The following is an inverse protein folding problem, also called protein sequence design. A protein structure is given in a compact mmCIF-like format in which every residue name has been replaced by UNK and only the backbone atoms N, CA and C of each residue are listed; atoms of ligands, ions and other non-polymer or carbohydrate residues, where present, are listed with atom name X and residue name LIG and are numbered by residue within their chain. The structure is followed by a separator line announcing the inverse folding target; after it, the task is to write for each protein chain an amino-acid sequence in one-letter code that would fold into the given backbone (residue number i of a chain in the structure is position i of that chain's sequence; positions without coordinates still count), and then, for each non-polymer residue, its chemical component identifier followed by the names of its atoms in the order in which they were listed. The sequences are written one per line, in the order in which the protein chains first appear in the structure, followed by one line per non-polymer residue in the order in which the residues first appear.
data_IF_146036390467
#
_entry.id   IF_146036390467
#
_cell.length_a   1.000
_cell.length_b   1.000
_cell.length_c   1.000
_cell.angle_alpha   90.00
_cell.angle_beta   90.00
_cell.angle_gamma   90.00
#
_symmetry.space_group_name_H-M   'P 1'
#
loop_
_entity.id
_entity.type
_entity.pdbx_description
1 polymer ?
#
# COMPACT_ATOMS: atom_id res chain seq x y z
N UNK A 1 -2.58 65.13 -0.02
CA UNK A 1 -3.54 63.97 0.27
C UNK A 1 -2.91 62.83 -0.40
N UNK A 2 -2.20 61.93 0.31
CA UNK A 2 -2.08 60.41 0.27
C UNK A 2 -0.98 60.23 -0.99
N UNK A 3 0.04 60.17 -0.83
CA UNK A 3 1.15 58.49 -1.19
C UNK A 3 0.04 57.31 -1.07
N UNK A 4 0.45 56.28 -2.02
CA UNK A 4 -0.18 55.06 -1.35
C UNK A 4 1.13 54.25 -2.57
N UNK A 5 2.15 54.27 -1.61
CA UNK A 5 3.57 53.17 -2.20
C UNK A 5 2.81 51.78 -2.12
N UNK A 6 2.54 51.06 -2.99
CA UNK A 6 2.47 49.52 -2.78
C UNK A 6 4.21 48.85 -2.63
N UNK A 7 4.21 48.84 -1.12
CA UNK A 7 5.54 47.71 -1.01
C UNK A 7 5.00 46.23 -1.81
N UNK A 8 5.82 45.93 -2.91
CA UNK A 8 5.91 44.70 -3.09
C UNK A 8 6.45 43.64 -1.58
N UNK A 9 5.87 43.54 -0.71
CA UNK A 9 6.45 42.41 -0.03
C UNK A 9 5.58 41.47 -0.35
N UNK A 10 6.68 40.64 -1.33
CA UNK A 10 6.67 39.34 -1.46
C UNK A 10 6.66 38.57 0.04
N UNK A 11 5.95 38.26 0.45
CA UNK A 11 5.70 37.36 1.29
C UNK A 11 5.76 35.92 0.49
N UNK A 12 6.23 35.32 -0.21
CA UNK A 12 6.68 33.98 -0.42
C UNK A 12 7.01 33.59 0.93
N UNK A 13 5.94 32.48 1.26
CA UNK A 13 6.12 31.72 2.18
C UNK A 13 7.56 30.72 1.80
N UNK A 14 8.98 30.98 2.21
CA UNK A 14 9.97 30.15 1.72
C UNK A 14 9.42 28.59 2.84
N UNK A 15 9.07 27.76 1.75
CA UNK A 15 9.18 26.22 2.19
C UNK A 15 10.17 26.07 2.78
N UNK A 16 10.14 25.44 3.97
CA UNK A 16 11.13 24.45 5.10
C UNK A 16 12.19 23.88 3.56
N UNK A 17 12.96 24.04 3.66
CA UNK A 17 14.04 23.49 2.65
C UNK A 17 14.34 21.78 3.18
N UNK A 18 13.90 22.01 4.25
CA UNK A 18 13.67 20.64 5.08
C UNK A 18 12.66 19.82 4.38
N UNK A 19 11.54 20.21 4.01
CA UNK A 19 10.42 19.37 3.26
C UNK A 19 10.73 18.70 1.89
N UNK A 20 11.59 19.69 1.37
CA UNK A 20 11.70 19.50 -0.32
C UNK A 20 13.17 19.02 -0.14
N UNK A 21 13.81 17.85 -0.69
CA UNK A 21 15.13 17.46 -0.38
C UNK A 21 15.19 16.91 0.39
N UNK A 22 14.87 16.33 1.44
CA UNK A 22 15.24 16.13 3.31
C UNK A 22 16.70 15.21 3.21
N UNK A 23 16.57 14.29 2.08
CA UNK A 23 17.26 13.34 1.87
C UNK A 23 18.62 13.93 1.76
N UNK A 24 18.68 15.10 1.20
CA UNK A 24 20.45 16.19 1.25
C UNK A 24 20.77 16.92 2.27
N UNK A 25 20.17 16.62 3.79
CA UNK A 25 20.10 17.91 4.77
C UNK A 25 20.99 16.52 5.78
N UNK A 26 21.30 15.68 5.93
CA UNK A 26 21.58 14.62 6.72
C UNK A 26 23.05 14.98 6.36
N UNK A 27 23.49 15.00 7.39
CA UNK A 27 25.40 15.30 7.96
C UNK A 27 26.33 14.84 6.83
N UNK A 28 25.61 13.23 6.88
CA UNK A 28 26.40 11.88 6.37
C UNK A 28 26.66 12.91 4.27
N UNK A 29 25.56 13.64 4.34
CA UNK A 29 26.11 14.47 2.70
C UNK A 29 26.88 15.06 2.53
N UNK A 30 27.43 15.47 1.54
CA UNK A 30 28.42 17.23 1.22
C UNK A 30 27.39 18.12 0.70
N UNK A 31 28.08 18.89 0.21
CA UNK A 31 26.63 20.61 -0.45
C UNK A 31 26.61 19.71 -1.66
N UNK A 32 27.32 19.12 -2.25
CA UNK A 32 26.18 19.01 -3.34
C UNK A 32 25.47 17.43 -3.83
N UNK A 33 25.77 16.80 -2.67
CA UNK A 33 24.26 16.07 -2.39
C UNK A 33 25.00 14.61 -2.66
N UNK A 34 26.57 14.21 -2.11
CA UNK A 34 27.10 12.85 -2.02
C UNK A 34 27.35 12.50 -1.35
N UNK A 35 27.39 10.70 -1.00
CA UNK A 35 27.82 10.46 0.50
C UNK A 35 29.21 10.54 0.72
N UNK A 36 29.63 11.53 1.92
CA UNK A 36 30.95 11.31 2.45
C UNK A 36 31.66 10.14 2.43
N UNK A 37 31.04 9.11 2.38
CA UNK A 37 31.86 7.75 3.10
C UNK A 37 32.42 7.21 1.28
N UNK A 38 33.53 6.87 1.43
CA UNK A 38 34.39 6.16 0.87
C UNK A 38 34.05 4.22 1.23
N UNK A 39 32.96 4.02 0.09
CA UNK A 39 32.01 2.78 0.60
C UNK A 39 32.82 1.66 -0.75
N UNK A 40 33.86 1.08 -0.42
CA UNK A 40 34.38 -0.11 -1.62
C UNK A 40 34.52 -0.70 -1.10
N UNK A 41 33.28 -1.82 0.59
CA UNK A 41 33.52 -2.67 0.71
C UNK A 41 31.52 -2.87 1.53
N UNK A 42 30.79 -3.37 0.17
CA UNK A 42 29.28 -3.56 0.55
C UNK A 42 28.50 -4.40 1.29
N UNK A 43 29.29 -5.24 1.93
CA UNK A 43 29.24 -5.93 3.04
C UNK A 43 28.58 -5.88 4.79
N UNK A 44 29.30 -4.13 5.06
CA UNK A 44 29.45 -3.98 6.36
C UNK A 44 28.56 -2.80 6.60
N UNK A 45 27.68 -2.25 4.96
CA UNK A 45 26.91 -1.31 5.58
C UNK A 45 26.15 -1.45 6.72
N UNK A 46 25.94 -0.13 7.71
CA UNK A 46 24.75 0.00 8.62
C UNK A 46 23.36 0.31 7.85
N UNK A 47 22.05 0.06 8.57
CA UNK A 47 20.66 0.39 8.03
C UNK A 47 20.82 1.47 7.74
N UNK A 48 21.07 2.36 8.08
CA UNK A 48 21.17 4.22 8.00
C UNK A 48 22.09 4.38 6.63
N UNK A 49 22.93 3.94 6.35
CA UNK A 49 23.38 4.09 5.00
C UNK A 49 23.14 3.72 3.74
N UNK A 50 22.43 2.09 4.35
CA UNK A 50 21.42 1.89 3.08
C UNK A 50 20.36 2.64 2.51
N UNK A 51 19.72 3.25 3.44
CA UNK A 51 18.57 3.55 3.26
C UNK A 51 19.40 5.25 3.08
N UNK A 52 20.53 6.13 2.81
CA UNK A 52 20.88 7.01 2.29
C UNK A 52 21.37 6.76 1.02
N UNK A 53 21.77 5.13 0.81
CA UNK A 53 22.20 5.38 -1.11
C UNK A 53 21.40 5.10 -1.52
N UNK A 54 20.33 4.41 -1.13
CA UNK A 54 18.83 4.36 -1.72
C UNK A 54 18.05 5.24 -1.94
N UNK A 55 18.09 6.68 -1.42
CA UNK A 55 18.12 7.83 -1.97
C UNK A 55 18.62 8.55 -2.84
N UNK A 56 20.06 8.00 -2.84
CA UNK A 56 21.04 9.09 -3.98
C UNK A 56 20.46 8.13 -5.12
N UNK A 57 20.65 6.76 -5.08
CA UNK A 57 20.33 6.05 -5.95
C UNK A 57 18.87 6.58 -6.60
N UNK A 58 17.71 6.61 -5.88
CA UNK A 58 16.58 7.01 -6.38
C UNK A 58 16.91 8.78 -7.06
N UNK A 59 17.97 9.35 -6.20
CA UNK A 59 18.29 10.57 -7.04
C UNK A 59 18.54 10.85 -8.48
N UNK A 60 20.18 9.62 -8.70
CA UNK A 60 20.38 9.90 -9.70
C UNK A 60 19.32 9.69 -10.55
N UNK A 61 18.21 8.33 -10.66
CA UNK A 61 17.83 8.04 -11.34
C UNK A 61 16.24 8.62 -11.74
N UNK A 62 15.66 9.91 -10.57
CA UNK A 62 14.92 10.50 -10.86
C UNK A 62 14.70 11.50 -12.06
N UNK A 63 15.52 11.87 -12.74
CA UNK A 63 15.65 13.22 -13.34
C UNK A 63 15.35 12.49 -14.84
N UNK A 64 15.63 11.31 -14.80
CA UNK A 64 15.96 10.51 -16.80
C UNK A 64 14.34 9.37 -16.36
N UNK A 65 14.29 8.61 -14.80
CA UNK A 65 13.62 7.38 -14.87
C UNK A 65 12.51 7.70 -14.94
N UNK A 66 11.90 9.05 -14.21
CA UNK A 66 10.29 9.51 -14.05
C UNK A 66 9.46 9.09 -15.42
N UNK A 67 9.69 9.96 -16.71
CA UNK A 67 9.42 9.61 -17.66
C UNK A 67 9.51 8.09 -18.19
N UNK A 68 10.12 7.58 -18.26
CA UNK A 68 11.24 6.19 -18.83
C UNK A 68 9.54 5.00 -17.57
N UNK A 69 9.31 5.50 -16.70
CA UNK A 69 8.35 4.61 -15.84
C UNK A 69 7.09 4.86 -15.81
N UNK A 70 6.67 6.40 -16.43
CA UNK A 70 5.19 7.04 -16.98
C UNK A 70 4.84 5.93 -17.92
N UNK A 71 5.96 6.36 -19.19
CA UNK A 71 5.93 5.63 -20.32
C UNK A 71 5.67 3.88 -20.04
N UNK A 72 6.38 3.49 -19.37
CA UNK A 72 5.72 1.98 -18.81
C UNK A 72 4.54 1.91 -18.04
N UNK A 73 4.17 2.57 -17.51
CA UNK A 73 2.84 2.51 -16.62
C UNK A 73 1.57 3.10 -17.49
N UNK A 74 1.96 3.47 -18.29
CA UNK A 74 0.82 4.16 -19.35
C UNK A 74 1.05 2.93 -20.60
N UNK A 75 1.39 2.31 -21.08
CA UNK A 75 1.92 1.51 -22.10
C UNK A 75 1.13 -0.07 -21.41
N UNK A 76 1.24 -0.25 -19.82
CA UNK A 76 0.71 -1.33 -18.95
C UNK A 76 -0.17 -1.96 -19.26
N UNK A 77 -0.86 -3.32 -19.28
CA UNK A 77 -1.73 -4.17 -19.61
C UNK A 77 -1.84 -4.77 -18.57
N UNK A 78 -2.82 -5.22 -17.63
CA UNK A 78 -2.73 -6.44 -16.58
C UNK A 78 -2.04 -7.64 -17.30
N UNK A 79 -0.92 -8.26 -16.51
CA UNK A 79 -0.21 -9.46 -17.14
C UNK A 79 0.67 -9.21 -17.56
N UNK A 80 1.29 -7.95 -17.85
CA UNK A 80 2.39 -7.82 -18.74
C UNK A 80 3.72 -8.26 -18.26
N UNK A 81 3.96 -8.21 -16.82
CA UNK A 81 4.87 -8.31 -16.26
C UNK A 81 5.20 -9.74 -15.93
N UNK A 82 3.92 -10.55 -16.11
CA UNK A 82 3.76 -11.97 -16.14
C UNK A 82 5.05 -12.82 -16.49
N UNK A 83 5.87 -13.70 -15.72
CA UNK A 83 6.78 -14.52 -16.37
C UNK A 83 6.01 -15.91 -16.18
N UNK A 84 6.53 -16.70 -17.44
CA UNK A 84 6.44 -18.09 -17.48
C UNK A 84 7.06 -18.75 -16.46
N UNK A 85 6.46 -18.63 -15.33
CA UNK A 85 7.31 -19.79 -14.41
C UNK A 85 6.37 -21.27 -14.36
N UNK A 86 6.65 -22.32 -14.46
CA UNK A 86 5.98 -23.50 -14.31
C UNK A 86 5.53 -24.33 -15.48
N UNK A 87 5.90 -23.33 -16.51
CA UNK A 87 5.21 -23.60 -18.28
C UNK A 87 4.39 -23.68 -18.24
N UNK A 88 3.28 -23.26 -17.69
CA UNK A 88 2.00 -21.79 -18.37
C UNK A 88 2.25 -21.54 -18.63
N UNK A 89 1.12 -21.15 -20.13
CA UNK A 89 1.14 -20.14 -20.90
C UNK A 89 0.38 -18.73 -20.52
N UNK A 90 1.26 -17.76 -20.50
CA UNK A 90 0.45 -16.65 -20.47
C UNK A 90 -1.88 -16.59 -20.28
N UNK A 91 -1.68 -17.07 -21.52
CA UNK A 91 -3.12 -17.51 -22.09
C UNK A 91 -4.08 -18.48 -21.31
N UNK A 92 -2.77 -19.27 -20.62
CA UNK A 92 -3.56 -20.14 -19.59
C UNK A 92 -4.35 -19.62 -17.76
N UNK A 93 -3.46 -18.30 -17.36
CA UNK A 93 -3.52 -17.36 -16.88
C UNK A 93 -4.89 -16.62 -16.38
N UNK A 94 -5.79 -16.88 -15.22
CA UNK A 94 -6.58 -15.81 -15.15
C UNK A 94 -6.62 -14.38 -14.56
N UNK A 95 -5.78 -13.85 -15.89
CA UNK A 95 -5.70 -12.51 -15.52
C UNK A 95 -6.52 -11.62 -15.71
N UNK A 96 -6.78 -10.83 -14.61
CA UNK A 96 -8.03 -10.21 -14.81
C UNK A 96 -8.03 -8.96 -15.95
N UNK A 97 -8.68 -7.97 -16.23
CA UNK A 97 -8.63 -7.11 -17.56
C UNK A 97 -8.12 -6.08 -17.37
N UNK A 98 -8.15 -5.60 -15.49
CA UNK A 98 -7.60 -4.13 -15.05
C UNK A 98 -6.80 -4.87 -13.52
N UNK A 99 -5.83 -4.76 -13.25
CA UNK A 99 -5.60 -4.94 -12.19
C UNK A 99 -5.78 -3.81 -10.93
N UNK A 100 -6.68 -4.37 -9.70
CA UNK A 100 -6.84 -3.34 -8.88
C UNK A 100 -5.62 -3.06 -7.40
N UNK A 101 -5.44 -2.44 -7.13
CA UNK A 101 -4.37 -1.77 -6.41
C UNK A 101 -5.47 -1.01 -4.75
N UNK A 102 -5.19 -1.71 -3.92
CA UNK A 102 -6.23 -1.07 -2.71
C UNK A 102 -5.31 -0.61 -1.85
N UNK A 103 -5.52 0.74 -1.43
CA UNK A 103 -4.98 1.41 -0.10
C UNK A 103 -5.86 1.20 0.55
N UNK A 104 -5.13 0.72 2.14
CA UNK A 104 -5.41 0.93 3.23
C UNK A 104 -4.82 1.16 4.20
N UNK A 105 -4.83 1.66 5.66
CA UNK A 105 -4.01 1.96 6.33
C UNK A 105 -4.93 2.64 7.74
N UNK A 106 -4.41 3.15 9.09
CA UNK A 106 -5.23 3.81 9.95
C UNK A 106 -5.68 4.88 9.25
N UNK A 107 -6.74 5.89 10.32
CA UNK A 107 -7.23 6.75 9.97
C UNK A 107 -5.86 8.07 10.05
N UNK A 108 -6.38 8.93 9.33
CA UNK A 108 -5.22 9.83 9.05
C UNK A 108 -4.43 9.63 8.51
N UNK A 109 -3.56 8.14 7.75
CA UNK A 109 -2.97 8.19 7.61
C UNK A 109 -2.32 8.89 6.11
N UNK A 110 -3.08 9.42 5.24
CA UNK A 110 -2.62 10.25 4.11
C UNK A 110 -3.13 9.48 2.84
N UNK A 111 -3.91 8.20 2.47
CA UNK A 111 -4.58 7.86 1.66
C UNK A 111 -4.62 8.51 0.50
N UNK A 112 -6.00 9.24 0.34
CA UNK A 112 -6.24 9.95 0.13
C UNK A 112 -5.65 11.41 -0.65
N UNK A 113 -4.68 11.57 0.06
CA UNK A 113 -3.58 12.67 -0.43
C UNK A 113 -2.82 11.90 -1.20
N UNK A 114 -2.31 10.47 -0.77
CA UNK A 114 -1.41 10.02 -1.55
C UNK A 114 -2.09 9.51 -3.31
N UNK A 115 -3.41 9.74 -3.18
CA UNK A 115 -4.16 9.10 -4.63
C UNK A 115 -4.10 10.77 -5.32
N UNK A 116 -4.20 11.93 -4.48
CA UNK A 116 -4.01 12.94 -4.86
C UNK A 116 -2.38 13.35 -5.80
N UNK A 117 -1.57 13.17 -4.74
CA UNK A 117 -0.01 12.79 -5.05
C UNK A 117 0.33 12.03 -6.61
N UNK A 118 -0.34 10.98 -6.64
CA UNK A 118 -0.69 10.03 -7.97
C UNK A 118 -1.09 10.29 -9.01
N UNK A 119 -2.31 11.57 -8.82
CA UNK A 119 -2.68 11.97 -10.12
C UNK A 119 -2.30 12.95 -10.56
N UNK A 120 -1.13 13.78 -9.98
CA UNK A 120 -0.18 14.83 -10.07
C UNK A 120 1.30 14.23 -11.00
N UNK A 121 1.89 13.45 -10.65
CA UNK A 121 2.85 12.37 -10.73
C UNK A 121 2.19 11.45 -11.66
N UNK A 122 1.35 11.02 -12.16
CA UNK A 122 1.20 9.96 -13.33
C UNK A 122 -0.03 10.13 -14.15
N UNK A 123 -0.50 11.39 -13.66
CA UNK A 123 -1.88 11.57 -14.66
C UNK A 123 -0.85 12.44 -15.83
N UNK A 124 -1.81 12.91 -16.82
CA UNK A 124 -1.44 13.74 -17.70
C UNK A 124 -1.68 14.77 -17.00
N UNK A 125 -1.26 15.98 -17.53
CA UNK A 125 -1.18 17.63 -17.25
C UNK A 125 -2.54 18.11 -17.42
N UNK A 126 -2.87 18.96 -16.63
CA UNK A 126 -3.72 19.04 -16.37
C UNK A 126 -4.99 18.65 -15.35
N UNK A 127 -6.04 19.58 -14.53
CA UNK A 127 -6.95 19.71 -13.57
C UNK A 127 -6.69 18.65 -12.55
N UNK A 128 -6.19 18.78 -11.50
CA UNK A 128 -5.76 17.62 -10.37
C UNK A 128 -7.22 17.41 -10.00
N UNK A 129 -8.06 15.99 -9.73
CA UNK A 129 -9.44 15.47 -9.24
C UNK A 129 -8.82 15.74 -8.20
N UNK A 130 -9.43 16.60 -7.22
CA UNK A 130 -9.08 16.21 -5.56
C UNK A 130 -10.07 15.41 -4.81
N UNK A 131 -9.03 13.85 -4.57
CA UNK A 131 -10.17 13.38 -3.63
C UNK A 131 -10.07 13.85 -2.15
N UNK A 132 -10.87 14.09 -1.54
CA UNK A 132 -11.41 14.48 -0.63
C UNK A 132 -10.31 14.56 0.66
N UNK A 133 -9.19 15.21 0.56
CA UNK A 133 -8.58 14.90 1.96
C UNK A 133 -8.56 15.44 3.11
N UNK A 134 -8.63 14.92 4.26
CA UNK A 134 -9.40 15.56 5.39
C UNK A 134 -8.48 16.86 6.06
N UNK A 135 -8.19 17.48 5.60
CA UNK A 135 -7.46 19.17 6.10
C UNK A 135 -8.05 20.48 6.02
N UNK A 136 -9.03 19.60 6.82
CA UNK A 136 -9.64 20.60 7.31
C UNK A 136 -10.96 20.09 8.56
N UNK A 137 -11.71 20.70 9.51
CA UNK A 137 -12.88 20.48 10.23
C UNK A 137 -13.89 19.81 9.45
N UNK A 138 -14.02 19.05 8.55
CA UNK A 138 -15.03 18.58 8.33
C UNK A 138 -14.77 17.01 8.94
N UNK A 139 -15.92 16.87 9.34
CA UNK A 139 -16.12 15.28 10.32
C UNK A 139 -16.18 14.64 9.17
N UNK A 140 -16.05 14.45 8.00
CA UNK A 140 -16.18 13.86 6.62
C UNK A 140 -15.15 13.14 6.18
N UNK A 141 -14.87 11.78 7.34
CA UNK A 141 -13.76 11.20 6.64
C UNK A 141 -14.22 9.96 5.53
N UNK A 142 -13.55 9.72 4.67
CA UNK A 142 -13.82 8.95 3.15
C UNK A 142 -15.04 7.97 3.82
N UNK A 143 -15.68 7.72 3.53
CA UNK A 143 -16.91 7.05 4.02
C UNK A 143 -17.59 6.51 2.83
N UNK A 144 -17.14 5.91 1.70
CA UNK A 144 -17.11 4.91 0.48
C UNK A 144 -15.84 4.64 -0.05
N UNK A 145 -15.69 4.04 -0.51
CA UNK A 145 -14.35 3.80 -1.37
C UNK A 145 -14.14 3.82 -2.82
N UNK A 146 -13.59 4.32 -3.12
CA UNK A 146 -13.38 4.83 -4.48
C UNK A 146 -12.97 4.30 -5.37
N UNK A 147 -12.77 4.45 -6.76
CA UNK A 147 -12.10 4.09 -7.44
C UNK A 147 -11.40 5.11 -8.75
N UNK A 148 -9.81 5.37 -8.37
CA UNK A 148 -9.04 6.12 -9.20
C UNK A 148 -8.29 5.79 -10.44
N UNK A 149 -8.72 6.06 -11.35
CA UNK A 149 -8.07 5.66 -12.81
C UNK A 149 -6.89 7.23 -12.81
N UNK A 150 -5.59 7.09 -11.73
CA UNK A 150 -4.32 7.95 -11.69
C UNK A 150 -4.17 8.08 -13.07
N UNK A 151 -4.41 7.23 -14.03
CA UNK A 151 -3.60 7.82 -14.98
C UNK A 151 -4.11 8.39 -15.93
N UNK A 152 -5.78 8.50 -15.92
CA UNK A 152 -6.46 9.03 -16.37
C UNK A 152 -6.88 8.73 -18.40
N UNK A 153 -6.59 7.52 -18.09
CA UNK A 153 -6.44 6.79 -19.74
C UNK A 153 -7.65 5.50 -19.50
N UNK A 154 -8.43 5.61 -20.68
CA UNK A 154 -9.08 4.76 -20.81
C UNK A 154 -8.51 3.47 -21.35
N UNK A 155 -7.34 3.08 -21.23
CA UNK A 155 -6.58 1.98 -21.55
C UNK A 155 -5.36 1.40 -20.06
N UNK A 156 -6.03 2.25 -19.28
CA UNK A 156 -4.80 1.75 -17.90
C UNK A 156 -5.67 0.10 -18.17
N UNK A 157 -4.35 -0.61 -17.50
CA UNK A 157 -4.27 -1.85 -17.16
C UNK A 157 -4.30 -1.78 -15.42
N UNK A 158 -4.32 -0.98 -14.68
CA UNK A 158 -4.49 -0.73 -13.12
C UNK A 158 -5.66 0.51 -13.12
N UNK A 159 -6.11 0.37 -11.73
CA UNK A 159 -7.11 1.05 -10.79
C UNK A 159 -6.73 1.26 -9.44
N UNK A 160 -6.50 2.09 -8.81
CA UNK A 160 -6.08 2.51 -7.20
C UNK A 160 -7.70 2.76 -6.52
N UNK A 161 -7.89 1.93 -5.97
CA UNK A 161 -8.80 2.30 -4.56
C UNK A 161 -8.58 2.84 -3.67
N UNK A 162 -9.21 4.03 -2.90
CA UNK A 162 -9.09 4.77 -1.59
C UNK A 162 -9.99 4.47 -0.46
N UNK A 163 -9.33 3.63 0.24
CA UNK A 163 -9.70 3.15 1.60
C UNK A 163 -10.55 3.88 2.61
N UNK A 164 -11.40 3.80 3.24
CA UNK A 164 -11.83 4.78 4.96
C UNK A 164 -10.28 4.11 5.34
N UNK A 165 -10.03 5.18 6.42
CA UNK A 165 -9.50 4.77 7.48
C UNK A 165 -8.96 3.46 8.35
N UNK A 166 -8.74 2.67 8.70
CA UNK A 166 -8.84 1.80 10.20
C UNK A 166 -8.94 2.02 11.35
N UNK A 167 -10.10 2.26 12.42
CA UNK A 167 -9.87 2.76 14.11
C UNK A 167 -8.24 1.91 14.64
N UNK A 168 -7.57 2.63 15.12
CA UNK A 168 -6.58 1.65 15.73
C UNK A 168 -7.20 1.00 17.25
N UNK A 169 -8.55 1.76 17.79
CA UNK A 169 -9.65 1.09 18.59
C UNK A 169 -10.04 0.05 18.08
N UNK A 170 -10.45 -0.12 16.89
CA UNK A 170 -11.38 -1.46 16.40
C UNK A 170 -11.06 -2.01 15.10
N UNK A 171 -9.68 -2.28 15.53
CA UNK A 171 -8.58 -3.05 14.49
C UNK A 171 -9.24 -4.33 14.16
N UNK A 172 -10.45 -5.22 14.52
CA UNK A 172 -11.29 -6.68 14.54
C UNK A 172 -11.84 -6.31 13.49
N UNK A 173 -13.25 -5.25 13.95
CA UNK A 173 -13.97 -5.07 12.61
C UNK A 173 -13.39 -4.26 11.38
N UNK A 174 -12.04 -3.72 11.38
CA UNK A 174 -11.36 -3.24 10.38
C UNK A 174 -10.94 -3.95 9.82
N UNK A 175 -10.28 -5.35 10.34
CA UNK A 175 -9.91 -6.19 9.79
C UNK A 175 -10.67 -7.61 8.92
N UNK A 176 -11.72 -7.52 9.71
CA UNK A 176 -12.86 -8.35 9.17
C UNK A 176 -13.30 -7.69 7.88
N UNK A 177 -13.51 -6.30 7.73
CA UNK A 177 -13.71 -5.48 6.60
C UNK A 177 -12.49 -5.71 5.24
N UNK A 178 -11.25 -5.78 5.45
CA UNK A 178 -10.58 -5.87 4.59
C UNK A 178 -10.07 -6.92 4.02
N UNK A 179 -10.81 -7.84 5.09
CA UNK A 179 -10.80 -9.53 4.80
C UNK A 179 -11.63 -9.79 3.90
N UNK A 180 -13.02 -8.71 4.06
CA UNK A 180 -14.28 -9.29 3.19
C UNK A 180 -13.63 -8.52 1.71
N UNK A 181 -12.94 -7.43 1.73
CA UNK A 181 -12.37 -7.02 0.35
C UNK A 181 -12.09 -8.09 -0.15
N UNK A 182 -10.79 -8.77 0.50
CA UNK A 182 -9.97 -9.22 -0.24
C UNK A 182 -10.54 -10.71 -1.20
N UNK A 183 -11.68 -11.33 -0.54
CA UNK A 183 -12.03 -13.01 -1.15
C UNK A 183 -13.65 -11.99 -1.73
N UNK A 184 -14.37 -11.15 -1.70
CA UNK A 184 -15.03 -10.91 -2.07
C UNK A 184 -15.10 -10.02 -3.30
N UNK A 185 -14.12 -9.25 -3.07
CA UNK A 185 -13.65 -8.05 -4.24
C UNK A 185 -14.59 -6.31 -4.03
N UNK A 186 -14.11 -5.57 -4.60
CA UNK A 186 -14.05 -4.01 -3.85
C UNK A 186 -15.20 -3.38 -5.11
N UNK A 187 -16.15 -2.55 -4.98
CA UNK A 187 -16.75 -1.54 -5.68
C UNK A 187 -16.14 -0.09 -5.53
N UNK A 188 -16.96 0.68 -6.84
CA UNK A 188 -16.49 1.91 -6.35
C UNK A 188 -17.94 2.04 -5.51
N UNK A 189 -18.11 3.49 -4.46
CA UNK A 189 -18.83 4.26 -4.19
C UNK A 189 -19.27 2.31 -3.25
N UNK A 190 -18.99 1.99 -3.01
CA UNK A 190 -19.47 1.26 -2.07
C UNK A 190 -19.28 1.47 -0.65
N UNK A 191 -20.24 1.27 0.41
CA UNK A 191 -20.01 1.96 2.16
C UNK A 191 -19.21 1.39 2.71
N UNK A 192 -18.53 2.05 3.31
CA UNK A 192 -17.41 1.96 4.51
C UNK A 192 -17.29 2.18 5.65
N UNK A 193 -18.18 1.05 6.08
CA UNK A 193 -19.37 1.59 8.01
C UNK A 193 -18.23 1.28 9.07
N UNK A 194 -18.24 2.09 9.71
CA UNK A 194 -17.83 1.94 10.56
C UNK A 194 -19.30 1.82 11.93
N UNK A 195 -18.61 1.26 13.56
CA UNK A 195 -19.49 0.92 14.29
C UNK A 195 -19.73 2.75 14.47
N UNK A 196 -21.23 3.04 14.82
CA UNK A 196 -21.68 4.17 15.11
C UNK A 196 -22.14 4.96 14.02
N UNK A 197 -21.67 4.69 13.03
CA UNK A 197 -22.47 5.34 11.76
C UNK A 197 -23.65 4.85 11.54
N UNK A 198 -24.17 6.52 11.31
CA UNK A 198 -25.85 5.95 10.80
C UNK A 198 -25.45 5.01 9.52
N UNK A 199 -26.80 3.99 9.32
CA UNK A 199 -27.04 3.46 7.79
C UNK A 199 -27.48 4.33 6.89
N UNK A 200 -27.28 5.11 6.28
CA UNK A 200 -27.79 5.81 5.03
C UNK A 200 -27.84 4.67 4.08
N UNK A 201 -29.25 4.57 4.05
CA UNK A 201 -30.00 3.56 3.00
C UNK A 201 -29.13 4.03 1.30
N UNK A 202 -28.13 4.14 1.45
CA UNK A 202 -27.81 3.42 -0.09
C UNK A 202 -27.46 1.92 0.05
N UNK A 203 -28.75 1.39 -0.86
CA UNK A 203 -28.69 0.84 -1.12
C UNK A 203 -27.35 -0.25 -2.25
N UNK A 204 -26.87 -1.26 -2.18
CA UNK A 204 -25.65 -1.41 -2.75
C UNK A 204 -25.82 -1.37 -4.42
N UNK A 205 -25.14 -0.16 -4.88
CA UNK A 205 -25.19 0.19 -5.92
C UNK A 205 -24.13 -0.47 -6.93
N UNK A 206 -25.58 -1.59 -7.87
CA UNK A 206 -24.61 -2.65 -8.64
C UNK A 206 -24.16 -2.21 -9.76
N UNK A 207 -24.54 -0.78 -10.48
CA UNK A 207 -24.11 0.02 -11.21
C UNK A 207 -22.68 0.01 -11.38
N UNK A 208 -21.76 -0.24 -10.95
CA UNK A 208 -20.33 -0.11 -10.04
C UNK A 208 -20.05 -1.39 -10.35
N UNK A 209 -18.76 -1.98 -11.31
CA UNK A 209 -18.99 -3.61 -11.29
C UNK A 209 -17.44 -3.93 -10.15
N UNK A 210 -18.13 -5.09 -10.18
CA UNK A 210 -17.33 -5.49 -8.73
C UNK A 210 -15.85 -6.27 -9.53
N UNK A 211 -14.71 -5.70 -8.51
CA UNK A 211 -13.38 -5.96 -9.03
C UNK A 211 -12.87 -6.94 -7.78
N UNK A 212 -11.73 -8.05 -8.12
CA UNK A 212 -11.02 -8.59 -7.11
C UNK A 212 -10.13 -7.76 -6.84
N UNK A 213 -9.09 -7.71 -5.76
CA UNK A 213 -8.29 -7.03 -5.35
C UNK A 213 -6.79 -7.77 -5.34
N UNK A 214 -5.94 -7.17 -6.66
CA UNK A 214 -4.77 -7.84 -6.85
C UNK A 214 -3.58 -7.69 -5.87
N UNK A 215 -2.88 -6.43 -5.41
CA UNK A 215 -2.35 -5.87 -4.45
C UNK A 215 -2.98 -4.99 -3.31
N UNK A 216 -2.30 -5.09 -2.39
CA UNK A 216 -3.20 -4.02 -1.01
C UNK A 216 -1.63 -3.39 -0.88
N UNK A 217 -1.70 -2.23 -0.58
CA UNK A 217 -0.88 -0.93 -0.18
C UNK A 217 -1.01 -0.65 1.13
N UNK A 218 -0.26 -0.80 1.76
CA UNK A 218 -0.23 -0.24 3.45
C UNK A 218 0.46 1.39 3.55
N UNK A 219 -0.49 1.82 3.62
CA UNK A 219 -0.34 3.79 3.64
C UNK A 219 -0.18 4.14 5.38
N UNK A 220 1.18 4.65 5.71
CA UNK A 220 1.02 4.86 7.74
C UNK A 220 1.60 5.93 7.37
N UNK A 221 1.36 6.79 8.02
CA UNK A 221 1.72 8.25 8.89
C UNK A 221 3.05 8.05 9.51
N UNK A 222 3.99 8.68 9.14
CA UNK A 222 5.49 8.64 9.83
C UNK A 222 5.69 9.73 10.99
N UNK A 223 4.69 10.64 10.97
CA UNK A 223 5.04 11.68 12.25
C UNK A 223 4.13 10.91 13.13
N UNK A 224 3.12 9.81 13.21
CA UNK A 224 2.25 9.58 13.98
C UNK A 224 2.73 8.20 14.83
N UNK A 225 3.78 7.45 13.74
CA UNK A 225 4.73 6.74 14.03
C UNK A 225 5.84 7.43 14.88
N UNK A 226 6.57 8.23 14.59
CA UNK A 226 7.66 8.73 15.24
C UNK A 226 7.10 9.14 16.84
N UNK A 227 6.01 10.02 16.47
CA UNK A 227 5.27 10.00 18.07
C UNK A 227 4.44 9.42 19.29
N UNK A 228 4.48 7.65 18.26
CA UNK A 228 4.47 6.46 19.39
C UNK A 228 5.92 6.22 20.01
N UNK A 229 6.68 5.57 19.07
CA UNK A 229 8.12 5.43 19.45
C UNK A 229 8.78 6.50 20.77
N UNK A 230 8.66 7.54 20.31
CA UNK A 230 9.02 8.65 21.33
C UNK A 230 8.17 8.98 22.86
N UNK A 231 7.01 8.59 22.79
CA UNK A 231 6.07 8.41 24.32
C UNK A 231 6.12 7.14 24.24
N UNK A 232 6.32 6.01 23.51
CA UNK A 232 6.06 4.95 24.08
C UNK A 232 4.86 4.13 23.74
N UNK A 233 3.88 4.71 24.24
CA UNK A 233 2.57 4.78 23.07
C UNK A 233 2.65 3.92 21.83
N UNK A 234 3.06 2.49 21.87
CA UNK A 234 3.03 1.69 20.84
C UNK A 234 1.46 1.57 20.29
N UNK A 235 0.23 1.99 20.45
CA UNK A 235 -1.14 1.27 19.98
C UNK A 235 -1.06 1.93 18.35
N UNK A 236 -1.04 2.88 17.85
CA UNK A 236 -0.94 3.07 16.24
C UNK A 236 0.22 2.08 15.80
N UNK A 237 1.51 1.55 16.03
CA UNK A 237 2.59 0.85 15.58
C UNK A 237 2.04 -0.28 15.77
N UNK A 238 1.36 -1.01 16.80
CA UNK A 238 0.94 -2.06 17.06
C UNK A 238 -0.35 -2.45 16.33
N UNK A 239 -1.50 -1.74 15.91
CA UNK A 239 -2.62 -1.50 14.88
C UNK A 239 -1.90 -1.88 13.70
N UNK A 240 -0.74 -0.77 13.07
CA UNK A 240 -0.51 -0.93 11.88
C UNK A 240 0.08 -2.66 11.44
N UNK A 241 0.91 -3.03 12.71
CA UNK A 241 1.70 -4.70 12.52
C UNK A 241 0.24 -5.44 12.52
N UNK A 242 -0.71 -5.38 12.89
CA UNK A 242 -1.97 -6.17 12.79
C UNK A 242 -2.26 -5.94 11.77
N UNK A 243 -2.60 -5.26 11.03
CA UNK A 243 -2.59 -4.75 9.45
C UNK A 243 -1.96 -5.29 8.61
N UNK A 244 -0.32 -5.13 8.38
CA UNK A 244 1.04 -5.53 8.09
C UNK A 244 0.82 -6.94 7.77
N UNK A 245 0.92 -7.29 8.88
CA UNK A 245 0.89 -9.07 9.37
C UNK A 245 -0.61 -9.81 8.30
N UNK A 246 -1.41 -9.36 8.58
CA UNK A 246 -2.75 -9.99 7.98
C UNK A 246 -2.56 -10.89 6.76
N UNK A 247 -3.16 -12.01 7.19
CA UNK A 247 -2.66 -13.28 6.26
C UNK A 247 -3.78 -12.60 5.11
N UNK A 248 -4.73 -12.26 4.89
CA UNK A 248 -5.71 -11.87 3.52
C UNK A 248 -5.25 -10.82 2.83
N UNK A 249 -4.40 -10.17 3.39
CA UNK A 249 -3.70 -9.07 2.31
C UNK A 249 -2.32 -9.69 1.73
N UNK A 250 -1.51 -10.82 2.89
CA UNK A 250 -0.49 -11.35 2.33
C UNK A 250 -0.87 -12.47 1.09
N UNK A 251 -1.15 -12.52 -0.14
CA UNK A 251 -1.61 -13.28 -0.75
C UNK A 251 -0.05 -13.89 -1.41
N UNK A 252 0.88 -13.97 -0.91
CA UNK A 252 2.20 -14.63 -1.24
C UNK A 252 3.23 -14.42 -0.38
N UNK A 253 4.18 -15.26 -0.52
CA UNK A 253 5.55 -15.03 0.41
C UNK A 253 6.15 -13.78 0.58
N UNK A 254 5.34 -12.53 -0.44
CA UNK A 254 6.02 -10.99 -0.02
C UNK A 254 4.87 -10.66 0.33
N UNK A 255 5.44 -9.44 1.41
CA UNK A 255 4.76 -8.74 2.07
C UNK A 255 3.95 -7.41 1.28
N UNK A 256 3.28 -6.74 1.72
CA UNK A 256 2.66 -5.95 1.23
C UNK A 256 3.54 -5.04 1.10
N UNK A 257 3.37 -3.63 0.43
CA UNK A 257 3.84 -2.76 0.10
C UNK A 257 3.34 -1.39 1.23
N UNK A 258 4.61 -0.99 1.93
CA UNK A 258 4.21 0.64 3.12
C UNK A 258 4.93 1.63 2.11
N UNK A 259 4.12 2.40 2.03
CA UNK A 259 4.08 3.97 1.79
C UNK A 259 3.97 4.68 3.59
N UNK A 260 4.98 5.37 3.66
CA UNK A 260 5.21 6.46 4.79
C UNK A 260 4.89 7.40 3.93
N UNK A 261 3.62 8.33 4.82
CA UNK A 261 3.34 9.63 4.34
C UNK A 261 3.87 10.36 5.43
N UNK A 262 3.42 11.95 5.28
CA UNK A 262 3.70 13.25 7.10
C UNK A 262 5.18 13.13 7.10
N UNK A 263 5.96 12.49 6.40
CA UNK A 263 7.58 12.51 6.47
C UNK A 263 8.17 14.10 6.75
N UNK A 264 7.47 14.99 5.92
CA UNK A 264 7.91 16.40 5.45
C UNK A 264 7.29 17.08 7.05
N UNK A 265 6.77 16.79 8.01
CA UNK A 265 6.29 17.22 9.41
C UNK A 265 7.38 17.05 10.30
N UNK A 266 8.47 15.94 10.12
CA UNK A 266 9.29 15.72 11.18
C UNK A 266 10.63 16.29 10.22
N UNK A 267 11.60 16.11 11.54
CA UNK A 267 13.04 16.31 10.95
C UNK A 267 13.44 15.32 10.10
N UNK A 268 14.52 15.53 9.29
CA UNK A 268 15.74 14.39 8.90
C UNK A 268 16.00 13.17 9.17
N UNK A 269 16.47 14.06 10.64
CA UNK A 269 16.91 12.53 11.79
C UNK A 269 15.91 11.59 12.14
N UNK A 270 14.75 12.52 12.48
CA UNK A 270 13.57 11.76 13.09
C UNK A 270 13.15 10.75 11.74
N UNK A 271 12.68 11.29 10.51
CA UNK A 271 12.30 10.90 9.32
C UNK A 271 12.88 9.03 9.22
N UNK A 272 14.34 9.33 9.33
CA UNK A 272 15.56 8.25 8.91
C UNK A 272 15.03 7.13 10.38
N UNK A 273 15.62 8.00 11.48
CA UNK A 273 15.24 6.94 12.28
C UNK A 273 13.98 6.46 12.28
N UNK A 274 12.59 6.80 12.56
CA UNK A 274 11.18 6.37 12.22
C UNK A 274 11.17 5.23 11.45
N UNK A 275 11.69 5.40 10.01
CA UNK A 275 11.78 4.68 9.00
C UNK A 275 12.51 3.44 9.26
N UNK A 276 13.73 3.66 9.67
CA UNK A 276 14.35 2.27 10.63
C UNK A 276 13.61 1.73 11.62
N UNK A 277 13.27 2.08 12.39
CA UNK A 277 12.46 1.41 13.74
C UNK A 277 11.22 0.61 13.52
N UNK A 278 10.24 1.75 12.21
CA UNK A 278 8.92 0.65 11.75
C UNK A 278 9.63 -0.82 11.14
N UNK A 279 10.57 -0.29 9.97
CA UNK A 279 10.93 -1.25 8.85
C UNK A 279 11.22 -2.61 10.05
N UNK A 280 12.24 -2.10 10.80
CA UNK A 280 12.55 -3.61 11.71
C UNK A 280 11.60 -3.99 12.78
N UNK A 281 10.59 -3.25 13.06
CA UNK A 281 9.03 -3.97 14.25
C UNK A 281 8.63 -4.80 13.09
N UNK A 282 8.29 -4.33 12.29
CA UNK A 282 7.69 -5.20 10.91
C UNK A 282 8.25 -6.11 10.33
N UNK A 283 9.65 -6.66 10.08
CA UNK A 283 10.55 -7.28 9.54
C UNK A 283 10.76 -7.40 8.25
N UNK A 284 10.43 -5.88 8.03
CA UNK A 284 10.89 -5.39 6.45
C UNK A 284 12.11 -4.52 5.73
N UNK A 285 12.91 -5.24 4.85
CA UNK A 285 13.61 -4.50 4.08
C UNK A 285 13.62 -2.78 4.44
N UNK A 286 14.48 -2.19 4.68
CA UNK A 286 14.56 -0.96 4.84
C UNK A 286 14.62 -0.16 3.41
N UNK A 287 15.18 -0.82 2.43
CA UNK A 287 15.35 0.13 0.87
C UNK A 287 14.28 -0.45 0.19
N UNK A 288 13.86 -2.09 0.59
CA UNK A 288 13.05 -2.28 -0.43
C UNK A 288 11.38 -2.57 -0.34
N UNK A 289 11.42 -2.69 0.99
CA UNK A 289 9.97 -2.85 1.74
C UNK A 289 9.14 -2.05 1.93
N UNK A 290 9.74 -0.25 2.52
CA UNK A 290 9.25 0.83 2.72
C UNK A 290 9.20 1.98 1.81
N UNK A 291 8.79 2.59 1.19
CA UNK A 291 8.63 3.54 0.45
C UNK A 291 8.41 5.36 1.07
N UNK A 292 8.74 6.30 0.68
CA UNK A 292 9.13 7.55 1.99
C UNK A 292 8.71 8.50 1.19
N UNK A 293 7.06 8.83 0.91
CA UNK A 293 6.66 9.61 0.09
C UNK A 293 6.02 10.90 0.54
N UNK A 294 6.49 12.23 0.84
CA UNK A 294 5.75 12.92 1.12
C UNK A 294 5.09 13.70 0.11
N UNK A 295 3.28 13.68 0.28
CA UNK A 295 2.45 14.57 -0.66
C UNK A 295 1.71 15.64 -0.47
N UNK A 296 3.02 16.23 -1.21
CA UNK A 296 3.34 18.08 -0.59
C UNK A 296 1.96 18.08 -2.12
N UNK A 297 1.20 17.79 -2.03
CA UNK A 297 0.01 18.27 -3.35
C UNK A 297 -0.98 19.22 -3.36
N UNK A 298 -1.17 19.77 -1.68
CA UNK A 298 -1.63 20.77 -1.06
C UNK A 298 -1.17 22.19 -1.38
N UNK A 299 -0.25 22.67 -2.06
CA UNK A 299 0.56 23.93 -1.91
C UNK A 299 0.43 23.94 -3.52
N UNK A 300 0.11 22.95 -4.23
CA UNK A 300 -0.47 23.91 -6.13
C UNK A 300 0.84 23.89 -6.85
N UNK A 301 2.11 23.09 -6.23
CA UNK A 301 3.30 22.93 -7.05
C UNK A 301 3.11 21.10 -7.72
N UNK A 302 3.81 21.58 -8.93
CA UNK A 302 4.27 20.57 -9.75
C UNK A 302 4.90 19.62 -9.04
N UNK A 303 4.88 18.76 -8.12
CA UNK A 303 5.28 17.21 -8.04
C UNK A 303 7.16 17.10 -8.66
N UNK A 304 6.74 16.77 -9.95
CA UNK A 304 8.01 17.31 -10.46
C UNK A 304 8.84 17.58 -10.78
N UNK A 305 8.68 19.28 -10.45
CA UNK A 305 9.54 19.89 -10.73
C UNK A 305 10.17 20.56 -8.82
N UNK A 306 9.15 20.27 -7.62
CA UNK A 306 9.38 20.65 -6.22
C UNK A 306 10.33 19.08 -5.84
N UNK A 307 9.98 17.82 -6.17
CA UNK A 307 10.64 16.70 -5.83
C UNK A 307 10.59 15.54 -6.58
N UNK A 308 11.17 15.44 -7.49
CA UNK A 308 11.88 14.57 -8.15
C UNK A 308 12.03 12.92 -7.75
N UNK A 309 12.62 13.07 -7.03
CA UNK A 309 13.08 11.84 -5.78
C UNK A 309 11.41 11.06 -5.47
N UNK A 310 10.88 12.23 -4.48
CA UNK A 310 9.49 11.41 -3.89
C UNK A 310 8.48 11.21 -5.62
N UNK A 311 8.44 11.88 -6.53
CA UNK A 311 7.51 11.44 -7.40
C UNK A 311 8.50 10.22 -8.58
N UNK A 312 9.30 10.26 -8.10
CA UNK A 312 9.83 8.57 -8.51
C UNK A 312 10.07 7.23 -7.82
N UNK A 313 9.87 7.67 -6.61
CA UNK A 313 10.00 6.62 -5.77
C UNK A 313 8.36 6.45 -5.54
N UNK A 314 7.39 7.15 -5.75
CA UNK A 314 5.96 7.09 -6.05
C UNK A 314 6.21 5.73 -7.51
N UNK A 315 6.10 6.63 -8.06
CA UNK A 315 6.24 5.85 -9.72
C UNK A 315 6.87 4.12 -9.66
N UNK A 316 7.80 4.23 -8.67
CA UNK A 316 8.83 2.95 -8.37
C UNK A 316 8.07 2.19 -7.82
N UNK A 317 6.83 2.94 -6.33
CA UNK A 317 6.15 1.72 -5.80
C UNK A 317 5.29 1.46 -6.22
N UNK A 318 3.96 2.30 -7.36
CA UNK A 318 3.19 1.87 -8.40
C UNK A 318 3.54 0.79 -8.98
N UNK A 319 4.76 0.90 -9.64
CA UNK A 319 5.51 -0.48 -10.83
C UNK A 319 5.88 -1.45 -10.25
N UNK A 320 6.09 -1.54 -8.55
CA UNK A 320 5.99 -2.61 -8.06
C UNK A 320 5.14 -3.26 -7.24
N UNK A 321 4.35 -2.85 -7.15
CA UNK A 321 2.88 -3.15 -7.00
C UNK A 321 2.19 -3.82 -7.96
N UNK A 322 2.18 -3.21 -8.99
CA UNK A 322 1.61 -3.60 -10.27
C UNK A 322 2.36 -5.31 -10.48
N UNK A 323 3.78 -5.14 -10.73
CA UNK A 323 4.82 -6.34 -10.69
C UNK A 323 4.06 -7.78 -9.61
N UNK A 324 3.69 -7.26 -8.70
CA UNK A 324 3.75 -7.93 -7.30
C UNK A 324 2.28 -8.65 -7.64
N UNK A 325 1.46 -7.43 -7.85
CA UNK A 325 -0.03 -8.55 -8.59
C UNK A 325 0.08 -9.21 -9.61
N UNK A 326 0.65 -9.17 -10.56
CA UNK A 326 0.56 -9.68 -11.73
C UNK A 326 1.60 -11.27 -11.49
N UNK A 327 2.32 -11.28 -10.62
CA UNK A 327 3.11 -12.68 -10.37
C UNK A 327 1.83 -13.08 -9.67
N UNK A 328 0.77 -13.24 -9.11
CA UNK A 328 -0.10 -13.62 -8.16
C UNK A 328 -1.43 -13.99 -8.74
N UNK A 329 -1.09 -13.78 -10.41
CA UNK A 329 -2.10 -14.83 -10.79
C UNK A 329 -1.94 -16.36 -10.65
N UNK A 330 -3.57 -16.65 -10.87
CA UNK A 330 -3.84 -18.08 -10.49
C UNK A 330 -3.90 -18.72 -12.03
N UNK A 331 -3.03 -19.78 -12.38
CA UNK A 331 -3.81 -20.39 -13.48
C UNK A 331 -5.51 -20.88 -13.86
N UNK A 332 -5.81 -21.28 -15.22
CA UNK A 332 -7.43 -21.01 -15.23
C UNK A 332 -7.43 -22.80 -14.97
N UNK A 333 -8.63 -23.03 -14.01
CA UNK A 333 -9.24 -24.10 -13.79
C UNK A 333 -9.99 -24.17 -14.69
N UNK A 334 -9.42 -26.09 -15.35
CA UNK A 334 -9.62 -26.36 -16.48
C UNK A 334 -10.34 -27.53 -15.81
N UNK A 335 -11.49 -28.14 -16.91
CA UNK A 335 -12.25 -29.23 -16.39
C UNK A 335 -11.71 -30.48 -15.80
N UNK A 336 -10.41 -30.31 -16.00
CA UNK A 336 -9.70 -31.83 -15.34
C UNK A 336 -9.45 -31.45 -13.93
N UNK A 337 -8.84 -30.09 -13.76
CA UNK A 337 -8.75 -29.83 -12.60
C UNK A 337 -10.16 -29.76 -11.38
N UNK A 338 -11.17 -29.26 -11.93
CA UNK A 338 -12.91 -29.94 -11.31
C UNK A 338 -12.71 -30.97 -11.36
N UNK A 339 -12.53 -32.15 -12.19
CA UNK A 339 -12.26 -33.81 -11.65
C UNK A 339 -11.27 -34.20 -10.58
N UNK A 340 -10.19 -33.32 -10.74
CA UNK A 340 -9.61 -33.75 -9.44
C UNK A 340 -9.93 -33.24 -7.97
N UNK A 341 -10.74 -31.96 -8.09
CA UNK A 341 -10.64 -31.71 -6.57
C UNK A 341 -12.26 -32.50 -6.59
N UNK A 342 -13.00 -32.63 -7.32
CA UNK A 342 -13.95 -33.85 -7.03
C UNK A 342 -13.69 -35.35 -6.27
N UNK A 343 -12.59 -35.80 -7.04
CA UNK A 343 -12.25 -37.10 -6.77
C UNK A 343 -11.41 -37.13 -5.10
N UNK A 344 -11.21 -35.16 -5.13
CA UNK A 344 -10.11 -35.40 -4.05
C UNK A 344 -11.37 -35.66 -2.82
N UNK A 345 -12.32 -34.76 -2.73
CA UNK A 345 -13.34 -34.45 -2.25
C UNK A 345 -14.03 -36.00 -1.69
N UNK A 346 -14.37 -36.49 -2.77
CA UNK A 346 -14.88 -38.11 -2.33
C UNK A 346 -13.72 -38.98 -1.74
N UNK A 347 -12.51 -38.46 -1.52
CA UNK A 347 -11.34 -39.54 -0.82
C UNK A 347 -11.25 -38.85 0.35
N UNK A 348 -11.93 -37.51 0.87
CA UNK A 348 -12.01 -36.44 2.00
C UNK A 348 -13.31 -37.37 2.40
N UNK A 349 -14.42 -37.56 1.73
CA UNK A 349 -15.82 -37.79 2.98
C UNK A 349 -15.36 -39.70 3.33
N UNK A 350 -15.04 -40.46 2.27
CA UNK A 350 -14.26 -42.00 2.82
C UNK A 350 -13.17 -41.52 4.06
N UNK A 351 -12.63 -41.30 3.70
CA UNK A 351 -11.49 -40.92 4.85
C UNK A 351 -11.82 -40.50 6.33
N UNK A 352 -12.98 -39.43 5.66
CA UNK A 352 -14.00 -38.87 7.27
C UNK A 352 -15.03 -39.78 7.90
N UNK A 353 -15.41 -40.20 6.91
CA UNK A 353 -16.56 -41.86 7.17
C UNK A 353 -15.47 -42.77 7.84
N UNK A 354 -14.14 -43.55 7.93
CA UNK A 354 -13.57 -44.32 8.50
C UNK A 354 -12.70 -44.09 9.22
N UNK A 355 -12.48 -42.43 9.96
CA UNK A 355 -12.40 -42.07 11.07
C UNK A 355 -13.38 -41.79 11.82
N UNK A 356 -14.85 -41.55 11.85
CA UNK A 356 -15.53 -41.97 12.56
C UNK A 356 -15.93 -43.39 12.89
N UNK A 357 -15.98 -44.36 11.55
CA UNK A 357 -16.14 -45.82 12.59
C UNK A 357 -15.08 -46.28 13.32
N UNK A 358 -13.93 -45.41 13.21
CA UNK A 358 -12.53 -45.85 14.12
C UNK A 358 -13.14 -45.23 15.42
N UNK A 359 -13.54 -43.72 15.99
CA UNK A 359 -14.16 -43.50 16.78
C UNK A 359 -14.92 -44.44 17.05
N UNK A 360 -16.18 -44.77 16.88
CA UNK A 360 -17.40 -45.63 17.24
C UNK A 360 -16.94 -46.99 17.93
N UNK A 361 -15.81 -47.57 16.87
CA UNK A 361 -15.39 -49.05 17.25
C UNK A 361 -14.31 -48.59 18.97
N UNK A 362 -13.39 -47.43 18.63
CA UNK A 362 -12.39 -47.56 20.03
C UNK A 362 -13.31 -47.08 21.24
N UNK A 363 -14.74 -46.46 20.89
CA UNK A 363 -15.37 -46.12 22.25
C UNK A 363 -15.95 -46.94 22.54
N UNK A 364 -16.98 -48.16 22.02
CA UNK A 364 -17.29 -49.23 22.17
C UNK A 364 -16.42 -50.08 22.88
N UNK A 365 -14.88 -50.76 22.48
CA UNK A 365 -14.02 -51.10 23.21
C UNK A 365 -13.75 -50.84 24.19
N UNK A 366 -13.61 -49.37 24.77
CA UNK A 366 -13.69 -48.94 26.19
C UNK A 366 -14.69 -48.85 27.10
N UNK A 367 -16.05 -49.01 26.13
CA UNK A 367 -17.01 -48.86 27.40
C UNK A 367 -17.23 -50.67 27.72
N UNK A 368 -16.57 -51.96 27.10
CA UNK A 368 -16.76 -53.12 27.49
C UNK A 368 -15.48 -53.80 28.65
N UNK A 369 -14.23 -52.38 28.91
CA UNK A 369 -13.26 -52.82 29.67
C UNK A 369 -13.85 -52.30 31.31
N UNK A 370 -15.40 -51.65 31.25
CA UNK A 370 -15.49 -50.96 33.22
C UNK A 370 -16.50 -52.16 33.41
N UNK A 371 -16.53 -53.91 32.68
CA UNK A 371 -17.29 -54.74 33.35
C UNK A 371 -16.35 -55.60 33.91
N UNK A 372 -15.11 -55.61 34.47
CA UNK A 372 -14.54 -56.47 35.62
C UNK A 372 -14.15 -55.17 36.40
N UNK A 373 -15.33 -55.51 37.91
CA UNK A 373 -14.62 -55.83 38.98
C UNK A 373 -16.09 -56.13 40.30
#
# INVERSE_FOLDING_TARGET
MRNFSFSDEDNQRELPKTAIWWWRTPQDFDENGHLKVDISDLSNLTPRLKVLREMERLALISTEGIEDHRHKLITYRSGDFWLPVGGIKKEDMDIPAVITLLLVGLSASGKSSLVNYMYSVLGRSGLIPFAQSSSGNSHYTTMFLEEHNVLRSMRSGFCVYDSRGLDSNDMIEGLEEVSTWMTRGVRHNQPCFRHGDKLINGGSNTRYAKRKVDCVVVVADLSEINKAFNSGDLKPVEALKILFTNHCIRKSNENPLLILTHGDTISTEERITSRLKICEYLGIPETTGAYDIACLTEQGILPEESDPVTAFALTEAVYRSLMQSDRNHLPKKKWKDWVVIFVAWIMCCIGSFFAMLAHFFSTFTHHNNKLKY
#
